data_IF_766234448912
#
_entry.id   IF_766234448912
#
_cell.length_a   1.000
_cell.length_b   1.000
_cell.length_c   1.000
_cell.angle_alpha   90.00
_cell.angle_beta   90.00
_cell.angle_gamma   90.00
#
_symmetry.space_group_name_H-M   'P 1'
#
loop_
_entity.id
_entity.type
_entity.pdbx_description
1 polymer ?
#
# COMPACT_ATOMS: atom_id res chain seq x y z
N UNK A 1 4.98 -11.98 -9.59
CA UNK A 1 4.97 -10.52 -9.20
C UNK A 1 5.53 -9.54 -10.39
N UNK A 2 4.65 -8.36 -10.82
CA UNK A 2 4.91 -7.59 -11.39
C UNK A 2 4.75 -6.26 -10.87
N UNK A 3 5.11 -5.08 -11.18
CA UNK A 3 4.78 -3.61 -10.39
C UNK A 3 4.80 -2.76 -11.75
N UNK A 4 3.82 -2.07 -11.58
CA UNK A 4 3.48 -0.57 -12.62
C UNK A 4 3.75 0.48 -11.47
N UNK A 5 4.12 1.74 -12.19
CA UNK A 5 3.62 3.19 -11.76
C UNK A 5 2.21 3.39 -12.43
N UNK A 6 1.25 3.90 -11.60
CA UNK A 6 0.14 4.67 -11.76
C UNK A 6 0.32 5.51 -12.07
N UNK A 7 0.63 6.23 -11.29
CA UNK A 7 0.92 7.88 -11.22
C UNK A 7 2.06 8.67 -10.37
N UNK A 8 2.27 9.42 -10.84
CA UNK A 8 3.49 10.31 -10.40
C UNK A 8 3.43 11.47 -10.34
N UNK A 9 3.96 12.39 -8.93
CA UNK A 9 3.77 13.50 -8.64
C UNK A 9 5.24 14.53 -8.43
N UNK A 10 6.00 15.02 -8.86
CA UNK A 10 7.06 14.77 -8.59
C UNK A 10 7.22 16.68 -7.42
N UNK A 11 5.96 17.02 -7.81
CA UNK A 11 6.04 18.37 -7.07
C UNK A 11 4.81 18.35 -5.66
N UNK A 12 4.21 17.35 -5.30
CA UNK A 12 3.45 16.96 -3.98
C UNK A 12 3.87 17.76 -3.06
N UNK A 13 3.08 17.74 -2.56
CA UNK A 13 3.12 19.09 -0.92
C UNK A 13 3.90 20.00 -1.09
N UNK A 14 3.43 20.76 -2.44
CA UNK A 14 4.50 21.93 -2.93
C UNK A 14 5.90 21.85 -3.47
N UNK A 15 6.11 21.02 -3.84
CA UNK A 15 7.55 20.75 -3.99
C UNK A 15 8.43 20.15 -2.86
N UNK A 16 8.11 19.84 -2.19
CA UNK A 16 8.71 18.98 -1.06
C UNK A 16 8.80 18.01 -1.24
N UNK A 17 7.85 17.12 -1.78
CA UNK A 17 8.38 15.90 -2.27
C UNK A 17 7.88 15.37 -3.44
N UNK A 18 8.23 14.00 -3.97
CA UNK A 18 8.00 13.29 -4.77
C UNK A 18 7.00 11.94 -4.32
N UNK A 19 5.52 12.52 -4.65
CA UNK A 19 4.62 10.96 -4.99
C UNK A 19 4.30 10.37 -5.46
N UNK A 20 4.14 8.93 -5.31
CA UNK A 20 4.26 7.54 -6.47
C UNK A 20 2.49 7.11 -5.79
N UNK A 21 1.92 6.31 -6.75
CA UNK A 21 1.31 5.14 -6.79
C UNK A 21 1.71 4.14 -7.50
N UNK A 22 2.26 2.82 -6.45
CA UNK A 22 2.62 1.89 -7.68
C UNK A 22 1.55 0.65 -7.27
N UNK A 23 1.03 0.18 -8.66
CA UNK A 23 0.44 -1.50 -8.59
C UNK A 23 1.22 -2.26 -7.99
N UNK A 24 1.08 -3.46 -7.39
CA UNK A 24 2.08 -4.48 -7.30
C UNK A 24 0.53 -5.83 -7.54
N UNK A 25 0.99 -6.26 -8.75
CA UNK A 25 0.80 -7.07 -9.23
C UNK A 25 1.17 -8.34 -8.61
N UNK A 26 -0.01 -9.57 -7.74
CA UNK A 26 0.21 -10.65 -7.67
C UNK A 26 0.22 -11.61 -8.57
N UNK A 27 -0.06 -11.66 -9.38
CA UNK A 27 -0.62 -13.24 -10.31
C UNK A 27 -0.01 -12.37 -12.04
N UNK A 28 0.05 -13.40 -13.04
CA UNK A 28 0.34 -13.26 -14.40
C UNK A 28 -0.99 -12.29 -14.77
N UNK A 29 -2.12 -12.12 -14.23
CA UNK A 29 -3.18 -11.40 -14.73
C UNK A 29 -3.29 -10.22 -13.69
N UNK A 30 -3.84 -8.84 -14.74
CA UNK A 30 -3.84 -7.77 -14.31
C UNK A 30 -5.26 -7.83 -12.62
N UNK A 31 -5.66 -8.77 -12.33
CA UNK A 31 -7.27 -8.64 -11.45
C UNK A 31 -6.96 -8.57 -10.03
N UNK A 32 -5.76 -9.32 -9.66
CA UNK A 32 -4.68 -9.27 -8.19
C UNK A 32 -4.12 -8.24 -7.94
N UNK A 33 -4.39 -7.21 -7.23
CA UNK A 33 -3.01 -6.68 -7.16
C UNK A 33 -3.47 -5.58 -6.09
N UNK A 34 -2.89 -4.77 -5.10
CA UNK A 34 -3.00 -3.85 -4.34
C UNK A 34 -2.02 -2.17 -4.76
N UNK A 35 -2.61 -1.35 -3.87
CA UNK A 35 -2.03 0.09 -4.63
C UNK A 35 -0.85 0.56 -3.32
N UNK A 36 0.32 0.74 -3.70
CA UNK A 36 1.34 1.03 -2.80
C UNK A 36 1.26 2.96 -2.76
N UNK A 37 1.04 3.93 -1.65
CA UNK A 37 1.47 4.98 -1.83
C UNK A 37 2.22 5.65 -1.33
N UNK A 38 3.41 6.18 -2.06
CA UNK A 38 4.76 6.46 -1.40
C UNK A 38 4.91 7.95 -1.77
N UNK A 39 5.15 8.87 -0.77
CA UNK A 39 5.72 10.07 -0.73
C UNK A 39 7.45 9.74 -0.26
N UNK A 40 8.22 10.67 -1.06
CA UNK A 40 9.43 10.44 -0.83
C UNK A 40 9.92 12.27 -0.86
N UNK A 41 10.92 12.58 0.14
CA UNK A 41 11.43 13.86 0.12
C UNK A 41 12.07 14.30 -0.94
N UNK A 42 11.98 15.35 -1.81
CA UNK A 42 12.77 15.69 -2.62
C UNK A 42 14.16 16.76 -2.70
N UNK A 43 14.17 16.97 -1.07
CA UNK A 43 15.14 17.81 -0.68
C UNK A 43 16.57 16.31 -0.28
N UNK A 44 17.12 15.76 -0.69
CA UNK A 44 18.11 14.73 -0.53
C UNK A 44 19.14 14.50 -0.97
N UNK A 45 20.15 13.56 -0.62
CA UNK A 45 21.68 13.45 -1.27
C UNK A 45 21.19 12.19 -1.49
N UNK A 46 20.50 11.57 -1.24
CA UNK A 46 20.70 9.88 -1.67
C UNK A 46 19.51 9.14 -0.91
N UNK A 47 19.48 7.99 -0.35
CA UNK A 47 18.47 7.28 -0.02
C UNK A 47 18.26 7.57 1.63
N UNK A 48 16.42 7.53 1.93
CA UNK A 48 16.45 8.06 3.14
C UNK A 48 15.84 6.93 3.53
N UNK A 49 15.86 6.92 5.14
CA UNK A 49 14.84 5.95 5.82
C UNK A 49 13.49 5.73 5.32
N UNK A 50 12.78 4.83 5.06
CA UNK A 50 11.41 5.05 4.81
C UNK A 50 10.13 4.39 6.44
N UNK A 51 9.37 5.03 6.62
CA UNK A 51 8.25 4.90 7.69
C UNK A 51 7.20 4.09 6.50
N UNK A 52 6.84 2.62 6.71
CA UNK A 52 6.07 1.85 6.03
C UNK A 52 5.23 1.35 7.12
N UNK A 53 3.52 0.99 6.76
CA UNK A 53 2.16 0.76 7.28
C UNK A 53 1.15 0.45 6.51
N UNK A 54 0.21 -0.60 7.08
CA UNK A 54 -1.18 -0.21 6.68
C UNK A 54 -2.22 0.75 6.68
N UNK A 55 -2.38 1.31 6.33
CA UNK A 55 -4.18 1.99 6.24
C UNK A 55 -5.14 1.37 6.48
N UNK A 56 -6.00 1.95 7.52
CA UNK A 56 -7.26 1.11 7.24
C UNK A 56 -9.00 1.71 6.39
N UNK A 57 -8.76 2.54 5.61
CA UNK A 57 -9.93 3.49 5.36
C UNK A 57 -9.45 3.99 3.74
N UNK A 58 -8.43 2.81 3.04
CA UNK A 58 -8.01 3.58 1.71
C UNK A 58 -7.03 4.50 1.46
N UNK A 59 -5.94 4.46 0.60
CA UNK A 59 -4.42 5.94 0.62
C UNK A 59 -5.02 6.71 0.48
N UNK A 60 -6.20 6.92 -0.37
CA UNK A 60 -6.98 8.51 -0.28
C UNK A 60 -7.66 8.97 1.12
N UNK A 61 -7.29 8.75 2.27
CA UNK A 61 -7.88 8.97 3.44
C UNK A 61 -6.51 9.33 4.12
N UNK A 62 -5.49 9.25 4.13
CA UNK A 62 -4.41 9.62 4.53
C UNK A 62 -3.73 10.93 4.54
N UNK A 63 -4.63 11.98 3.05
CA UNK A 63 -3.76 13.02 2.86
C UNK A 63 -5.11 14.29 2.57
N UNK A 64 -5.11 15.33 2.65
CA UNK A 64 -6.01 15.99 1.86
C UNK A 64 -5.84 16.26 0.26
N UNK A 65 -4.95 15.71 -0.07
CA UNK A 65 -4.18 15.72 -1.36
C UNK A 65 -4.63 15.33 -2.46
N UNK A 66 -5.73 16.05 -3.40
CA UNK A 66 -6.46 15.55 -4.69
C UNK A 66 -5.71 14.31 -4.97
N UNK A 67 -4.53 14.33 -5.32
CA UNK A 67 -3.29 13.68 -6.92
C UNK A 67 -3.56 11.68 -6.30
N UNK A 68 -3.94 11.32 -5.26
CA UNK A 68 -4.43 10.11 -4.72
C UNK A 68 -5.68 9.60 -5.21
N UNK A 69 -4.92 8.80 -6.27
CA UNK A 69 -6.46 7.61 -6.43
C UNK A 69 -7.28 7.03 -5.15
N UNK A 70 -8.79 7.66 -5.88
CA UNK A 70 -9.94 6.64 -5.05
C UNK A 70 -9.82 5.14 -5.74
N UNK A 71 -10.22 4.00 -4.62
CA UNK A 71 -10.61 2.80 -5.30
C UNK A 71 -10.88 3.18 -6.44
N UNK A 72 -10.99 1.86 -7.38
CA UNK A 72 -11.83 1.85 -8.75
C UNK A 72 -13.41 0.68 -8.04
N UNK A 73 -14.56 1.28 -8.65
CA UNK A 73 -15.68 0.86 -8.46
C UNK A 73 -16.11 -0.57 -8.15
N UNK A 74 -15.11 -1.37 -9.22
CA UNK A 74 -15.11 -3.15 -8.37
C UNK A 74 -14.37 -2.92 -7.36
N UNK A 75 -13.47 -2.55 -6.73
CA UNK A 75 -12.81 -2.46 -5.68
C UNK A 75 -13.88 -1.68 -4.28
N UNK A 76 -14.75 -1.07 -4.41
CA UNK A 76 -15.43 -0.41 -3.91
C UNK A 76 -16.69 -1.33 -3.31
N UNK A 77 -16.83 -2.29 -4.52
CA UNK A 77 -17.80 -3.27 -4.37
C UNK A 77 -17.49 -4.26 -3.25
N UNK A 78 -16.14 -4.85 -3.91
CA UNK A 78 -15.66 -6.04 -2.99
C UNK A 78 -15.65 -5.79 -1.61
N UNK A 79 -14.91 -4.24 -0.92
CA UNK A 79 -15.50 -4.51 0.44
C UNK A 79 -16.06 -3.60 0.46
N UNK A 80 -17.46 -4.11 0.21
CA UNK A 80 -19.20 -3.50 0.86
C UNK A 80 -18.82 -2.07 1.20
N UNK A 81 -18.29 -1.26 0.77
CA UNK A 81 -18.30 0.20 1.31
C UNK A 81 -19.71 0.30 0.96
N UNK A 82 -20.60 0.82 1.55
CA UNK A 82 -22.09 1.75 1.95
C UNK A 82 -21.71 3.09 1.15
N UNK A 83 -20.58 3.12 1.27
CA UNK A 83 -20.07 5.06 1.19
C UNK A 83 -18.68 5.05 1.24
N UNK A 84 -17.96 5.65 0.52
CA UNK A 84 -16.24 5.40 0.06
C UNK A 84 -16.03 6.47 1.12
N UNK A 85 -15.19 6.33 1.91
CA UNK A 85 -14.70 7.25 3.38
C UNK A 85 -13.70 8.58 2.57
N UNK A 86 -14.39 9.69 3.46
CA UNK A 86 -13.85 10.83 2.95
C UNK A 86 -12.45 11.20 2.50
N UNK A 87 -11.77 11.90 1.76
CA UNK A 87 -10.53 12.20 1.48
C UNK A 87 -10.01 12.85 2.80
N UNK A 88 -8.93 12.15 3.45
CA UNK A 88 -7.84 13.08 4.39
C UNK A 88 -8.66 12.97 5.39
N UNK A 89 -9.91 12.44 5.97
CA UNK A 89 -9.96 11.63 7.33
C UNK A 89 -9.53 11.21 7.89
N UNK A 90 -8.60 10.31 7.64
CA UNK A 90 -7.26 9.74 8.79
C UNK A 90 -5.55 10.42 8.43
N UNK A 91 -6.12 12.11 7.72
CA UNK A 91 -4.34 12.44 7.89
C UNK A 91 -3.72 13.17 9.13
N UNK A 92 -4.48 12.95 10.21
CA UNK A 92 -4.01 13.83 11.24
C UNK A 92 -3.34 12.55 12.01
N UNK A 93 -3.31 11.54 11.29
CA UNK A 93 -2.66 10.42 11.88
C UNK A 93 -1.51 9.85 10.92
N UNK A 94 -1.04 10.98 10.07
CA UNK A 94 -0.39 10.84 8.53
C UNK A 94 0.52 11.78 8.55
N UNK A 95 1.12 12.34 9.41
CA UNK A 95 2.34 13.66 9.23
C UNK A 95 3.20 13.17 8.03
N UNK A 96 2.16 13.53 7.27
CA UNK A 96 3.47 12.96 5.97
C UNK A 96 4.40 14.64 5.69
N UNK A 97 4.35 15.42 5.36
CA UNK A 97 4.50 17.10 5.39
C UNK A 97 5.84 16.84 6.34
N UNK A 98 5.68 16.45 7.74
CA UNK A 98 6.86 16.38 8.79
C UNK A 98 8.00 15.81 8.76
N UNK A 99 7.49 14.00 8.25
CA UNK A 99 8.09 13.11 7.65
C UNK A 99 8.85 13.90 6.15
N UNK A 100 8.58 14.22 5.31
CA UNK A 100 9.36 14.82 4.19
C UNK A 100 10.24 15.96 4.80
N UNK A 101 9.84 16.92 5.91
CA UNK A 101 10.83 18.17 5.82
C UNK A 101 11.98 17.36 6.79
N UNK A 102 11.85 16.15 7.67
CA UNK A 102 12.65 15.23 8.26
C UNK A 102 13.52 14.82 7.01
N UNK A 103 13.43 14.56 6.02
CA UNK A 103 14.09 13.80 5.62
C UNK A 103 13.85 12.04 5.29
N UNK A 104 12.62 11.80 5.81
CA UNK A 104 12.20 10.40 6.27
C UNK A 104 10.56 10.41 5.03
N UNK A 105 11.06 9.04 3.90
CA UNK A 105 10.39 8.70 3.27
C UNK A 105 8.98 8.29 3.87
N UNK A 106 7.71 7.76 3.31
CA UNK A 106 6.14 7.16 3.73
C UNK A 106 6.08 6.63 2.90
N UNK A 107 5.44 5.49 2.93
CA UNK A 107 4.53 4.31 2.42
C UNK A 107 3.66 3.97 2.93
N UNK A 108 2.53 3.78 2.30
CA UNK A 108 0.98 2.80 2.87
C UNK A 108 0.41 2.10 1.66
N UNK A 109 0.09 0.86 2.67
CA UNK A 109 -0.88 0.23 1.49
C UNK A 109 -2.38 0.16 2.75
N UNK A 110 -3.39 -0.32 1.61
CA UNK A 110 -4.46 -0.15 2.31
C UNK A 110 -4.25 -1.54 2.63
N UNK A 111 -4.87 -1.99 3.82
CA UNK A 111 -5.08 -3.51 4.67
C UNK A 111 -6.27 -4.24 3.81
N UNK A 112 -7.19 -3.47 3.40
CA UNK A 112 -8.21 -4.08 2.54
C UNK A 112 -8.02 -4.81 0.80
N UNK A 113 -7.08 -3.95 0.36
CA UNK A 113 -6.55 -4.16 -0.89
C UNK A 113 -5.64 -5.77 -0.93
N UNK A 114 -5.94 -6.24 0.39
CA UNK A 114 -5.12 -7.65 0.82
C UNK A 114 -5.66 -8.85 1.59
N UNK A 115 -6.61 -8.39 2.21
CA UNK A 115 -7.72 -9.18 3.04
C UNK A 115 -8.96 -8.51 3.64
N UNK A 116 -9.63 -8.36 3.52
CA UNK A 116 -11.01 -7.47 4.44
C UNK A 116 -10.75 -7.87 5.23
N UNK A 117 -11.42 -6.87 6.56
CA UNK A 117 -11.07 -6.71 7.78
C UNK A 117 -12.57 -6.89 8.40
N UNK A 118 -13.36 -7.86 8.41
CA UNK A 118 -14.13 -8.19 8.17
C UNK A 118 -14.72 -9.49 7.92
N UNK A 119 -15.44 -10.65 8.47
CA UNK A 119 -15.61 -12.03 8.01
C UNK A 119 -16.74 -11.94 6.70
N UNK A 120 -15.64 -12.69 5.55
CA UNK A 120 -16.35 -13.18 4.58
C UNK A 120 -16.14 -14.46 4.14
N UNK A 121 -15.55 -15.23 5.07
CA UNK A 121 -14.98 -16.75 4.76
C UNK A 121 -13.83 -16.60 4.01
N UNK A 122 -13.15 -15.69 3.95
CA UNK A 122 -11.67 -15.71 2.94
C UNK A 122 -11.76 -15.46 1.49
N UNK A 123 -13.45 -15.06 0.90
CA UNK A 123 -13.83 -15.24 -0.38
C UNK A 123 -12.90 -14.40 -1.28
N UNK A 124 -12.93 -12.95 -0.21
CA UNK A 124 -12.19 -11.93 -0.98
C UNK A 124 -10.71 -11.81 -0.44
N UNK A 125 -10.18 -10.58 -1.00
CA UNK A 125 -8.29 -10.62 -0.92
C UNK A 125 -7.95 -11.58 -1.43
N UNK A 126 -6.37 -11.83 -0.75
CA UNK A 126 -5.09 -13.03 -1.30
C UNK A 126 -5.88 -14.04 -1.15
N UNK A 127 -6.52 -15.09 -0.31
CA UNK A 127 -6.71 -15.86 0.18
C UNK A 127 -6.99 -17.44 -1.18
N UNK A 128 -7.65 -17.10 -1.53
CA UNK A 128 -8.20 -17.48 -2.83
C UNK A 128 -7.13 -18.05 -3.89
N UNK A 129 -6.06 -17.14 -3.84
CA UNK A 129 -4.87 -16.88 -4.54
C UNK A 129 -4.15 -18.76 -4.42
N UNK A 130 -4.12 -19.18 -3.07
CA UNK A 130 -3.32 -20.03 -2.82
C UNK A 130 -4.57 -21.15 -2.62
N UNK A 131 -5.23 -21.15 -2.91
CA UNK A 131 -5.85 -22.28 -2.28
C UNK A 131 -5.39 -23.18 -3.50
N UNK A 132 -6.09 -24.80 -2.52
CA UNK A 132 -5.31 -25.84 -3.73
C UNK A 132 -7.26 -26.12 -4.21
N UNK A 133 -7.01 -27.53 -5.85
CA UNK A 133 -8.36 -27.51 -5.99
C UNK A 133 -9.08 -28.28 -4.99
N UNK A 134 -10.43 -27.08 -5.00
CA UNK A 134 -11.45 -28.27 -4.50
C UNK A 134 -11.06 -26.95 -3.07
N UNK A 135 -10.38 -26.14 -2.77
CA UNK A 135 -10.57 -25.44 -1.56
C UNK A 135 -11.04 -24.50 -1.41
N UNK A 136 -12.00 -24.37 -0.33
CA UNK A 136 -13.03 -22.91 -0.68
C UNK A 136 -12.67 -21.92 0.75
N UNK A 137 -11.72 -22.51 1.99
CA UNK A 137 -11.25 -21.65 2.98
C UNK A 137 -10.16 -22.44 3.48
N UNK A 138 -9.37 -21.91 4.60
CA UNK A 138 -8.25 -21.66 4.81
C UNK A 138 -8.18 -23.09 5.97
N UNK A 139 -7.34 -24.11 6.07
CA UNK A 139 -7.36 -24.89 7.35
C UNK A 139 -7.37 -24.56 8.07
N UNK A 140 -7.27 -24.88 9.30
CA UNK A 140 -7.26 -24.41 10.90
C UNK A 140 -5.47 -24.46 11.09
N UNK A 141 -4.60 -24.78 10.60
CA UNK A 141 -3.49 -24.52 10.06
C UNK A 141 -2.63 -23.86 9.16
N UNK A 142 -3.38 -23.56 8.47
CA UNK A 142 -3.16 -22.11 7.59
C UNK A 142 -3.49 -20.76 8.24
N UNK A 143 -2.41 -19.87 6.98
CA UNK A 143 -2.51 -18.50 7.71
C UNK A 143 -4.36 -17.69 7.41
N UNK A 144 -4.25 -17.17 8.07
CA UNK A 144 -5.47 -16.01 8.33
C UNK A 144 -5.33 -14.66 7.57
N UNK A 145 -6.02 -13.66 8.07
CA UNK A 145 -6.38 -12.76 7.79
C UNK A 145 -4.83 -11.58 8.24
N UNK A 146 -4.23 -11.71 9.68
CA UNK A 146 -3.22 -10.89 10.26
C UNK A 146 -1.97 -11.29 8.68
N UNK A 147 -1.66 -12.43 9.42
CA UNK A 147 -0.31 -13.09 8.44
C UNK A 147 -0.70 -12.68 6.83
N UNK A 148 -1.68 -12.84 6.28
CA UNK A 148 -2.11 -11.97 4.65
C UNK A 148 -1.58 -10.75 4.85
N UNK A 149 -1.65 -9.62 5.83
CA UNK A 149 -1.05 -8.29 5.75
C UNK A 149 0.57 -8.43 6.34
N UNK A 150 0.72 -9.14 7.21
CA UNK A 150 2.36 -9.25 7.11
C UNK A 150 3.08 -10.15 5.44
N UNK A 151 2.74 -10.61 5.53
CA UNK A 151 2.93 -11.54 3.96
C UNK A 151 3.17 -9.77 2.66
N UNK A 152 2.24 -8.78 3.15
CA UNK A 152 2.00 -7.89 1.47
C UNK A 152 2.95 -7.03 2.09
N UNK A 153 3.67 -7.03 3.29
CA UNK A 153 4.10 -6.05 3.84
C UNK A 153 5.77 -6.60 3.53
N UNK A 154 6.34 -7.79 3.40
CA UNK A 154 7.52 -8.67 3.29
C UNK A 154 7.71 -8.44 1.87
N UNK A 155 6.23 -8.17 0.99
CA UNK A 155 6.40 -8.42 -0.87
C UNK A 155 6.83 -6.69 -0.94
N UNK A 156 6.33 -5.89 0.35
CA UNK A 156 6.40 -4.09 -0.02
C UNK A 156 8.30 -3.97 0.22
N UNK A 157 8.40 -4.66 1.24
CA UNK A 157 9.70 -4.58 1.62
C UNK A 157 10.70 -5.12 0.23
N UNK A 158 10.41 -6.19 -0.46
CA UNK A 158 11.30 -6.54 -1.40
C UNK A 158 11.06 -5.34 -2.42
N UNK A 159 9.77 -4.82 -3.12
CA UNK A 159 9.69 -3.64 -3.84
C UNK A 159 10.56 -2.53 -3.39
N UNK A 160 10.86 -2.18 -2.13
CA UNK A 160 11.97 -0.94 -1.78
C UNK A 160 13.66 -1.20 -1.88
N UNK A 161 13.45 -2.70 -1.61
CA UNK A 161 14.99 -3.48 -1.46
C UNK A 161 15.74 -3.45 -3.23
N UNK A 162 14.38 -3.82 -4.07
CA UNK A 162 15.47 -3.92 -5.28
C UNK A 162 14.68 -2.45 -6.39
N UNK A 163 16.04 -2.01 -6.38
CA UNK A 163 16.69 -1.05 -7.11
C UNK A 163 16.68 -1.11 -8.53
N UNK A 164 17.13 -1.85 -9.08
CA UNK A 164 17.26 -1.99 -10.62
C UNK A 164 16.25 -2.25 -11.54
N UNK A 165 14.94 -2.27 -10.94
CA UNK A 165 13.54 -2.60 -11.87
C UNK A 165 12.94 -1.35 -11.38
N UNK A 166 12.54 -0.98 -10.62
CA UNK A 166 11.40 0.22 -10.15
C UNK A 166 12.59 1.81 -10.11
N UNK A 167 13.27 2.33 -9.73
CA UNK A 167 13.75 3.55 -9.33
C UNK A 167 12.96 4.21 -8.32
N UNK A 168 11.94 3.44 -7.71
CA UNK A 168 10.84 4.01 -6.95
C UNK A 168 11.74 4.41 -5.44
N UNK A 169 12.89 4.12 -4.87
CA UNK A 169 13.29 4.39 -3.60
C UNK A 169 14.69 4.09 -3.52
N UNK A 170 15.70 5.18 -3.79
CA UNK A 170 17.07 4.76 -3.96
C UNK A 170 17.86 4.47 -2.62
N UNK A 171 18.14 3.06 -2.38
CA UNK A 171 18.56 2.23 -1.00
C UNK A 171 19.87 2.90 -0.13
N UNK A 172 19.53 2.84 0.89
CA UNK A 172 20.26 2.09 2.05
C UNK A 172 19.77 2.11 3.29
N UNK A 173 19.15 1.42 4.14
CA UNK A 173 18.80 1.00 4.94
C UNK A 173 17.27 1.62 5.32
N UNK A 174 16.22 0.85 5.05
CA UNK A 174 14.44 0.55 4.85
C UNK A 174 14.69 0.00 6.25
N UNK A 175 14.07 0.65 7.53
CA UNK A 175 14.33 0.09 8.85
C UNK A 175 12.30 0.23 8.79
N UNK A 176 11.51 -0.87 8.73
CA UNK A 176 10.61 -0.92 8.54
C UNK A 176 9.99 -0.62 10.24
N UNK A 177 9.13 0.09 10.55
CA UNK A 177 8.64 0.51 12.09
C UNK A 177 7.52 -0.04 11.44
N UNK A 178 6.79 -0.73 12.08
CA UNK A 178 5.58 -1.38 11.61
C UNK A 178 4.80 -0.83 12.69
N UNK A 179 4.01 0.75 13.05
CA UNK A 179 2.99 1.23 13.90
C UNK A 179 1.86 0.55 14.19
N UNK A 180 1.61 0.06 15.03
CA UNK A 180 0.27 -0.30 15.63
C UNK A 180 -0.85 0.97 15.99
#
# INVERSE_FOLDING_TARGET
>A
MHFKILTEDKNALGGIATRKEVSVYLTKSDKHYFTVLIYIPNKRSGAVPLFFGLNFKGNHTISLYPGISYPTPEKQKEFLWKRLPPRGIAAARWSIEMLMENGYALATIYRGDIDPDFDDAFKNGVHPLFYKKGQHHPANDEWGTIAAWAWANELCDELFRNRQRYQCIPSSRVRTFTAW
#
